data_IF_477848886427
#
_entry.id   IF_477848886427
#
_cell.length_a   1.000
_cell.length_b   1.000
_cell.length_c   1.000
_cell.angle_alpha   90.00
_cell.angle_beta   90.00
_cell.angle_gamma   90.00
#
_symmetry.space_group_name_H-M   'P 1'
#
loop_
_entity.id
_entity.type
_entity.pdbx_description
1 polymer ?
#
# COMPACT_ATOMS: atom_id res chain seq x y z
N UNK A 1 7.91 18.86 -21.61
CA UNK A 1 8.02 18.69 -20.60
C UNK A 1 7.00 19.60 -19.77
N UNK A 2 5.81 19.04 -19.53
CA UNK A 2 4.43 20.04 -18.97
C UNK A 2 4.78 20.24 -17.25
N UNK A 3 4.99 21.12 -17.09
CA UNK A 3 5.12 21.36 -15.58
C UNK A 3 3.68 21.43 -15.07
N UNK A 4 3.12 20.84 -14.58
CA UNK A 4 1.70 20.85 -13.60
C UNK A 4 2.02 21.52 -12.75
N UNK A 5 1.21 22.66 -12.03
CA UNK A 5 1.12 22.99 -11.04
C UNK A 5 1.18 21.71 -9.91
N UNK A 6 1.44 22.17 -8.98
CA UNK A 6 1.25 21.14 -7.57
C UNK A 6 -0.07 21.70 -6.99
N UNK A 7 -1.25 20.98 -6.79
CA UNK A 7 -2.17 20.96 -5.92
C UNK A 7 -2.19 20.48 -4.76
N UNK A 8 -2.00 21.04 -3.92
CA UNK A 8 -1.68 19.96 -2.14
C UNK A 8 -3.02 19.55 -1.86
N UNK A 9 -4.22 20.58 -2.30
CA UNK A 9 -5.59 20.18 -1.83
C UNK A 9 -5.90 18.48 -2.85
N UNK A 10 -5.72 18.77 -3.75
CA UNK A 10 -6.49 17.61 -4.61
C UNK A 10 -5.29 15.59 -4.64
N UNK A 11 -4.38 16.09 -4.14
CA UNK A 11 -3.29 15.38 -3.47
C UNK A 11 -3.72 14.61 -2.30
N UNK A 12 -4.19 15.70 -1.09
CA UNK A 12 -4.66 15.22 0.07
C UNK A 12 -6.29 14.58 -0.12
N UNK A 13 -6.68 15.44 -1.20
CA UNK A 13 -8.55 14.17 -1.17
C UNK A 13 -8.00 12.99 -1.85
N UNK A 14 -7.34 12.73 -2.64
CA UNK A 14 -6.62 11.36 -2.83
C UNK A 14 -6.11 10.98 -1.98
N UNK A 15 -5.56 11.08 -1.39
CA UNK A 15 -4.99 10.46 -0.18
C UNK A 15 -5.89 9.63 0.93
N UNK A 16 -6.73 10.91 0.84
CA UNK A 16 -8.33 10.28 1.23
C UNK A 16 -9.08 8.93 1.17
N UNK A 17 -9.36 9.39 -0.28
CA UNK A 17 -9.92 8.22 -1.01
C UNK A 17 -9.28 6.75 -0.77
N UNK A 18 -7.82 7.02 -0.87
CA UNK A 18 -7.16 5.78 -0.82
C UNK A 18 -7.32 5.04 0.70
N UNK A 19 -6.88 5.98 1.38
CA UNK A 19 -7.73 5.36 2.78
C UNK A 19 -8.96 4.64 3.23
N UNK A 20 -10.01 5.68 2.62
CA UNK A 20 -11.22 5.38 2.71
C UNK A 20 -11.60 3.90 1.92
N UNK A 21 -10.86 3.59 0.71
CA UNK A 21 -10.59 2.25 0.08
C UNK A 21 -10.16 1.40 0.89
N UNK A 22 -8.94 1.77 1.17
CA UNK A 22 -8.21 0.47 2.41
C UNK A 22 -8.82 0.19 3.61
N UNK A 23 -9.36 0.81 4.56
CA UNK A 23 -10.28 0.57 5.68
C UNK A 23 -11.26 -0.84 5.26
N UNK A 24 -11.62 -1.31 3.77
CA UNK A 24 -12.50 -2.24 3.89
C UNK A 24 -11.37 -3.67 3.82
N UNK A 25 -9.66 -3.17 3.37
CA UNK A 25 -9.11 -4.13 4.29
C UNK A 25 -8.02 -4.68 5.81
N UNK A 26 -7.99 -3.30 6.29
CA UNK A 26 -8.04 -3.53 7.42
C UNK A 26 -8.59 -1.96 8.46
N UNK A 27 -8.42 -2.42 9.53
CA UNK A 27 -9.14 -0.99 10.54
C UNK A 27 -7.58 -0.18 10.57
N UNK A 28 -6.58 -0.74 10.76
CA UNK A 28 -4.95 0.07 10.62
C UNK A 28 -4.47 0.65 9.32
N UNK A 29 -4.95 1.74 8.79
CA UNK A 29 -4.36 2.48 7.61
C UNK A 29 -3.47 3.76 8.28
N UNK A 30 -2.86 3.84 7.44
CA UNK A 30 -1.77 5.01 7.64
C UNK A 30 -1.40 5.80 7.07
N UNK A 31 -1.78 7.26 6.72
CA UNK A 31 -1.16 7.88 5.77
C UNK A 31 0.13 9.13 6.08
N UNK A 32 0.51 8.47 7.14
CA UNK A 32 1.93 9.25 7.85
C UNK A 32 3.10 9.12 6.76
N UNK A 33 2.72 8.53 5.71
CA UNK A 33 4.34 8.45 4.69
C UNK A 33 4.30 9.29 3.66
N UNK A 34 4.72 10.21 3.37
CA UNK A 34 4.80 11.03 2.37
C UNK A 34 4.71 9.67 1.05
N UNK A 35 3.68 10.31 0.32
CA UNK A 35 3.40 9.89 -1.33
C UNK A 35 3.28 8.47 -1.30
N UNK A 36 3.03 7.76 0.27
CA UNK A 36 2.87 6.39 0.17
C UNK A 36 1.40 6.10 1.29
N UNK A 37 0.98 4.97 1.24
CA UNK A 37 0.17 4.35 2.40
C UNK A 37 -0.02 2.99 2.67
N UNK A 38 0.57 2.78 4.25
CA UNK A 38 0.43 2.09 4.52
C UNK A 38 -0.62 1.19 5.40
N UNK A 39 -0.64 0.16 5.44
CA UNK A 39 -1.77 -0.74 5.63
C UNK A 39 -1.53 -2.20 6.78
N UNK A 40 -2.06 -2.23 7.30
CA UNK A 40 -1.78 -3.27 8.26
C UNK A 40 -2.34 -4.92 7.70
N UNK A 41 -1.69 -6.13 7.14
CA UNK A 41 -2.71 -7.04 6.73
C UNK A 41 -1.77 -8.05 7.53
N UNK A 42 -1.60 -8.71 8.82
CA UNK A 42 -1.37 -9.44 9.10
C UNK A 42 -2.37 -10.43 10.49
N UNK A 43 -2.91 -9.09 11.04
CA UNK A 43 -4.08 -9.09 11.78
C UNK A 43 -5.50 -9.89 10.34
N UNK A 44 -5.25 -8.80 9.43
CA UNK A 44 -6.50 -10.01 8.27
C UNK A 44 -6.02 -10.77 7.23
N UNK A 45 -4.84 -11.33 7.63
CA UNK A 45 -4.48 -12.06 6.80
C UNK A 45 -5.12 -13.90 7.02
N UNK A 46 -5.95 -13.88 8.09
CA UNK A 46 -6.95 -15.06 7.86
C UNK A 46 -8.32 -15.01 7.14
N UNK A 47 -8.23 -14.08 6.71
CA UNK A 47 -9.39 -12.85 6.02
C UNK A 47 -8.76 -12.87 4.50
N UNK A 48 -7.74 -12.60 4.39
CA UNK A 48 -7.53 -12.68 2.58
C UNK A 48 -6.17 -13.39 2.31
N UNK A 49 -5.66 -14.49 3.43
CA UNK A 49 -5.09 -15.23 2.54
C UNK A 49 -3.98 -15.25 2.52
N UNK A 50 -3.27 -15.46 1.83
CA UNK A 50 -1.31 -15.22 1.53
C UNK A 50 -1.29 -13.93 0.97
N UNK A 51 0.19 -13.16 0.36
CA UNK A 51 0.07 -12.32 -0.03
C UNK A 51 0.37 -12.19 -1.07
N UNK A 52 0.51 -13.42 -2.23
CA UNK A 52 -0.16 -13.23 -3.42
C UNK A 52 -1.51 -13.58 -3.67
N UNK A 53 -2.41 -13.88 -2.95
CA UNK A 53 -3.68 -13.75 -3.05
C UNK A 53 -4.11 -11.62 -2.89
N UNK A 54 -3.90 -11.75 -1.78
CA UNK A 54 -4.01 -9.98 -1.11
C UNK A 54 -3.32 -9.00 -2.20
N UNK A 55 -1.89 -9.33 -2.92
CA UNK A 55 -1.76 -8.45 -3.89
C UNK A 55 -2.10 -8.62 -5.48
N UNK A 56 -2.55 -9.08 -6.05
CA UNK A 56 -3.66 -9.75 -7.11
C UNK A 56 -4.89 -8.87 -7.00
N UNK A 57 -5.76 -8.71 -5.64
CA UNK A 57 -6.97 -8.05 -5.57
C UNK A 57 -6.74 -6.76 -5.05
N UNK A 58 -5.28 -6.21 -4.23
CA UNK A 58 -5.39 -4.62 -4.16
C UNK A 58 -4.88 -3.92 -5.69
N UNK A 59 -4.20 -4.87 -6.31
CA UNK A 59 -3.32 -4.39 -7.71
C UNK A 59 -4.21 -4.15 -8.71
N UNK A 60 -5.88 -5.52 -8.86
CA UNK A 60 -7.02 -5.05 -9.72
C UNK A 60 -7.89 -4.06 -9.20
N UNK A 61 -8.32 -3.57 -7.97
CA UNK A 61 -9.04 -2.65 -7.55
C UNK A 61 -8.58 -1.15 -7.56
N UNK A 62 -7.08 -1.06 -7.69
CA UNK A 62 -6.18 0.27 -7.71
C UNK A 62 -5.88 0.13 -8.82
N UNK A 63 -5.67 -0.64 -10.31
CA UNK A 63 -6.50 -0.83 -11.73
C UNK A 63 -7.41 -0.06 -11.74
N UNK A 64 -8.45 -0.43 -11.69
CA UNK A 64 -10.05 0.05 -11.46
C UNK A 64 -10.05 1.35 -11.36
N UNK A 65 -9.58 2.24 -9.72
CA UNK A 65 -9.27 3.16 -9.45
C UNK A 65 -8.39 4.02 -10.20
N UNK A 66 -7.84 3.80 -11.22
CA UNK A 66 -7.24 4.30 -12.52
C UNK A 66 -5.68 4.94 -11.54
N UNK A 67 -5.24 4.07 -10.66
CA UNK A 67 -3.77 4.36 -10.07
C UNK A 67 -2.92 3.33 -10.00
N UNK A 68 -1.62 4.29 -10.43
CA UNK A 68 -0.45 3.62 -10.69
C UNK A 68 0.09 3.33 -9.11
N UNK A 69 0.50 2.17 -8.90
CA UNK A 69 0.74 2.09 -7.88
C UNK A 69 1.99 1.05 -7.90
N UNK A 70 2.79 0.88 -6.43
CA UNK A 70 3.72 -0.39 -6.26
C UNK A 70 3.26 -0.71 -4.90
N UNK A 71 3.24 -2.38 -4.86
CA UNK A 71 2.76 -2.85 -3.65
C UNK A 71 3.88 -3.54 -3.07
N UNK A 72 4.56 -3.56 -1.66
CA UNK A 72 5.32 -4.28 -1.17
C UNK A 72 4.25 -4.60 0.91
N UNK A 73 4.68 -5.89 1.13
CA UNK A 73 4.85 -6.14 1.98
C UNK A 73 6.01 -6.38 3.03
N UNK A 74 6.22 -5.77 4.03
CA UNK A 74 7.07 -6.40 4.74
C UNK A 74 6.85 -5.96 6.35
N UNK A 75 7.38 -6.47 7.12
CA UNK A 75 7.10 -7.16 9.04
C UNK A 75 6.54 -5.71 9.51
N UNK A 76 7.15 -4.74 9.13
CA UNK A 76 7.49 -3.04 9.90
C UNK A 76 7.02 -2.20 8.09
N UNK A 77 6.54 -1.26 9.23
CA UNK A 77 5.62 0.16 7.85
C UNK A 77 7.19 0.91 7.51
N UNK A 78 7.73 1.02 8.21
CA UNK A 78 9.18 1.07 7.54
C UNK A 78 9.73 0.70 6.71
N UNK A 79 10.52 -0.44 6.83
CA UNK A 79 10.36 -1.54 5.57
C UNK A 79 9.85 -1.40 4.36
N UNK A 80 8.46 -1.46 4.76
CA UNK A 80 7.68 -1.53 2.97
C UNK A 80 7.72 -0.04 2.63
N UNK A 81 7.88 0.77 3.33
CA UNK A 81 8.43 2.25 2.82
C UNK A 81 9.28 1.83 1.96
N UNK A 82 10.41 2.03 2.42
CA UNK A 82 11.44 1.77 1.86
C UNK A 82 11.65 0.62 0.38
N UNK A 83 11.06 -0.41 1.18
CA UNK A 83 11.79 -1.27 -0.27
C UNK A 83 10.20 -1.16 -1.19
N UNK A 84 8.90 -0.08 -1.34
CA UNK A 84 8.59 -0.18 -2.74
C UNK A 84 9.00 1.40 -3.45
N UNK A 85 10.03 1.67 -2.98
CA UNK A 85 11.04 3.00 -3.33
C UNK A 85 11.76 2.11 -5.07
N UNK A 86 12.20 0.33 -4.15
CA UNK A 86 12.85 -0.21 -5.58
C UNK A 86 12.33 -1.16 -6.13
N UNK A 87 11.09 -2.03 -5.19
CA UNK A 87 10.14 -2.94 -4.93
C UNK A 87 8.94 -2.94 -5.70
N UNK A 88 8.36 -3.84 -6.66
CA UNK A 88 6.99 -3.93 -7.02
C UNK A 88 6.45 -5.69 -6.82
N UNK A 89 5.61 -5.33 -5.67
CA UNK A 89 5.27 -7.06 -5.57
C UNK A 89 5.78 -7.67 -4.52
N UNK A 90 6.73 -7.26 -3.72
CA UNK A 90 7.72 -8.03 -2.73
C UNK A 90 6.69 -8.58 -1.80
N UNK A 91 7.02 -9.54 -1.31
CA UNK A 91 6.45 -10.10 0.10
C UNK A 91 7.03 -10.69 0.70
N UNK A 92 8.10 -9.94 1.56
CA UNK A 92 8.55 -10.63 3.10
C UNK A 92 7.99 -11.06 3.91
N UNK A 93 7.71 -12.23 4.68
CA UNK A 93 7.40 -12.73 5.70
C UNK A 93 8.28 -12.14 6.78
N UNK A 94 7.70 -12.21 8.11
CA UNK A 94 8.96 -12.24 9.42
C UNK A 94 9.31 -13.40 9.41
N UNK A 95 8.60 -14.57 9.46
CA UNK A 95 9.68 -16.10 9.08
C UNK A 95 10.67 -15.99 8.13
N UNK A 96 10.96 -14.84 7.19
CA UNK A 96 11.53 -15.01 6.18
C UNK A 96 13.07 -14.07 6.43
N UNK A 97 12.81 -13.19 7.48
CA UNK A 97 14.42 -12.91 7.67
C UNK A 97 15.13 -13.04 8.75
N UNK A 98 16.79 -13.39 8.38
CA UNK A 98 17.28 -13.35 9.35
C UNK A 98 17.18 -12.10 10.69
N UNK A 99 17.61 -12.68 11.86
CA UNK A 99 17.56 -12.06 12.92
C UNK A 99 18.68 -11.61 13.17
#
# INVERSE_FOLDING_TARGET
>A
MHLHDYDPNAEQHTRQLLASWAYAYSSQVSLDFPHALVLEIGASRALFGDWLTIEKRLRGELHELGFRHRLVAAPTPHAARVLANVHDGLGLDAQQLPA
#
